data_IF_734940761122
#
_entry.id   IF_734940761122
#
_cell.length_a   1.000
_cell.length_b   1.000
_cell.length_c   1.000
_cell.angle_alpha   90.00
_cell.angle_beta   90.00
_cell.angle_gamma   90.00
#
_symmetry.space_group_name_H-M   'P 1'
#
loop_
_entity.id
_entity.type
_entity.pdbx_description
1 polymer ?
#
# COMPACT_ATOMS: atom_id res chain seq x y z
N UNK A 1 -4.99 2.03 -15.56
CA UNK A 1 -4.15 2.94 -14.92
C UNK A 1 -2.82 2.50 -14.61
N UNK A 2 -2.33 2.66 -15.73
CA UNK A 2 -0.60 2.62 -15.82
C UNK A 2 -0.38 3.68 -15.72
N UNK A 3 0.60 4.07 -15.12
CA UNK A 3 1.20 5.87 -15.26
C UNK A 3 2.61 5.91 -15.33
N UNK A 4 2.69 5.99 -16.54
CA UNK A 4 4.28 5.90 -16.18
C UNK A 4 5.21 6.92 -15.83
N UNK A 5 4.52 8.40 -15.54
CA UNK A 5 5.22 9.01 -14.45
C UNK A 5 5.51 8.76 -13.51
N UNK A 6 5.28 7.23 -13.01
CA UNK A 6 5.75 7.39 -11.68
C UNK A 6 6.32 5.81 -11.56
N UNK A 7 7.31 5.28 -12.83
CA UNK A 7 8.07 4.10 -12.85
C UNK A 7 9.13 4.31 -12.00
N UNK A 8 10.00 5.70 -12.44
CA UNK A 8 10.98 5.35 -12.36
C UNK A 8 11.05 5.61 -10.58
N UNK A 9 10.00 6.18 -9.78
CA UNK A 9 9.73 6.31 -7.96
C UNK A 9 9.04 4.72 -7.89
N UNK A 10 8.67 3.34 -8.42
CA UNK A 10 8.74 2.41 -8.54
C UNK A 10 10.05 1.78 -8.33
N UNK A 11 11.05 1.94 -9.27
CA UNK A 11 11.91 1.45 -9.65
C UNK A 11 12.79 1.95 -8.25
N UNK A 12 12.77 2.95 -7.88
CA UNK A 12 13.53 3.09 -6.90
C UNK A 12 13.66 2.61 -5.48
N UNK A 13 11.76 2.29 -5.30
CA UNK A 13 11.18 1.13 -3.98
C UNK A 13 11.67 -0.38 -4.06
N UNK A 14 12.52 -0.68 -5.29
CA UNK A 14 12.71 -2.24 -5.50
C UNK A 14 11.45 -3.05 -5.86
N UNK A 15 10.47 -2.24 -6.51
CA UNK A 15 8.90 -3.16 -6.80
C UNK A 15 9.06 -4.01 -7.91
N UNK A 16 8.56 -5.09 -7.97
CA UNK A 16 8.19 -6.06 -9.07
C UNK A 16 7.87 -5.18 -9.88
N UNK A 17 7.89 -4.00 -11.52
CA UNK A 17 6.70 -3.22 -12.00
C UNK A 17 5.94 -4.32 -12.81
N UNK A 18 6.73 -5.54 -13.12
CA UNK A 18 5.76 -6.31 -13.75
C UNK A 18 4.44 -6.97 -13.52
N UNK A 19 4.95 -7.54 -11.97
CA UNK A 19 3.75 -7.74 -11.04
C UNK A 19 2.77 -6.53 -10.69
N UNK A 20 3.41 -5.37 -10.06
CA UNK A 20 2.68 -4.11 -10.08
C UNK A 20 1.42 -3.77 -11.14
N UNK A 21 2.38 -3.50 -12.23
CA UNK A 21 1.38 -3.32 -13.52
C UNK A 21 0.18 -3.85 -13.77
N UNK A 22 0.68 -5.57 -13.40
CA UNK A 22 -0.53 -6.26 -13.41
C UNK A 22 -2.16 -6.33 -12.74
N UNK A 23 -1.19 -5.59 -11.58
CA UNK A 23 -2.24 -5.50 -10.15
C UNK A 23 -2.82 -3.93 -10.79
N UNK A 24 -2.64 -3.09 -10.96
CA UNK A 24 -2.60 -1.86 -11.67
C UNK A 24 -3.88 -2.10 -12.53
N UNK A 25 -3.76 -2.60 -13.18
CA UNK A 25 -4.61 -3.03 -14.73
C UNK A 25 -5.45 -4.02 -14.17
N UNK A 26 -5.62 -5.21 -13.23
CA UNK A 26 -7.05 -5.34 -12.70
C UNK A 26 -7.74 -4.47 -12.07
N UNK A 27 -7.09 -4.24 -11.03
CA UNK A 27 -7.62 -2.84 -9.90
C UNK A 27 -8.29 -1.62 -11.44
N UNK A 28 -7.88 -0.98 -12.00
CA UNK A 28 -8.29 -0.10 -12.97
C UNK A 28 -9.48 -0.79 -13.80
N UNK A 29 -9.11 -1.94 -13.91
CA UNK A 29 -10.64 -2.57 -14.95
C UNK A 29 -11.65 -2.80 -13.54
N UNK A 30 -11.84 -3.22 -12.43
CA UNK A 30 -12.63 -3.76 -11.45
C UNK A 30 -13.40 -2.27 -11.32
N UNK A 31 -12.60 -0.98 -10.89
CA UNK A 31 -13.45 0.00 -10.50
C UNK A 31 -14.16 0.37 -11.80
N UNK A 32 -13.30 0.31 -13.35
CA UNK A 32 -14.60 0.85 -14.22
C UNK A 32 -15.65 -0.22 -13.96
N UNK A 33 -15.67 -1.40 -13.99
CA UNK A 33 -16.72 -1.91 -14.44
C UNK A 33 -17.47 -2.10 -13.27
N UNK A 34 -17.57 -1.67 -11.61
CA UNK A 34 -17.75 -1.68 -10.16
C UNK A 34 -18.57 -0.29 -10.51
N UNK A 35 -17.58 0.35 -10.38
CA UNK A 35 -18.13 2.29 -9.61
C UNK A 35 -18.44 3.08 -11.08
N UNK A 36 -17.56 3.08 -12.45
CA UNK A 36 -18.08 3.96 -13.25
C UNK A 36 -18.82 3.68 -13.50
N UNK A 37 -19.54 2.16 -13.76
CA UNK A 37 -20.69 2.29 -15.03
C UNK A 37 -22.03 2.05 -14.12
N UNK A 38 -21.65 2.78 -12.96
CA UNK A 38 -23.47 3.00 -12.16
C UNK A 38 -23.98 4.31 -12.72
N UNK A 39 -25.33 4.07 -12.78
CA UNK A 39 -25.64 5.39 -12.93
C UNK A 39 -26.72 6.00 -11.62
N UNK A 40 -26.66 7.29 -11.56
CA UNK A 40 -27.05 7.78 -10.52
C UNK A 40 -25.88 7.86 -9.42
N UNK A 41 -25.07 8.05 -9.75
CA UNK A 41 -23.60 8.13 -8.52
C UNK A 41 -23.50 9.18 -8.25
N UNK A 42 -23.14 9.53 -6.53
CA UNK A 42 -23.32 11.30 -5.62
C UNK A 42 -21.87 11.95 -6.76
N UNK A 43 -22.41 12.85 -6.47
CA UNK A 43 -21.49 14.43 -7.18
C UNK A 43 -20.80 14.36 -5.75
N UNK A 44 -19.57 15.05 -6.56
CA UNK A 44 -18.25 14.74 -5.54
C UNK A 44 -17.26 13.26 -5.29
N UNK A 45 -18.11 12.17 -5.76
CA UNK A 45 -17.42 11.27 -5.97
C UNK A 45 -15.87 11.42 -6.67
N UNK A 46 -15.38 12.37 -7.68
CA UNK A 46 -14.74 12.35 -8.72
C UNK A 46 -13.55 12.55 -8.07
N UNK A 47 -13.51 12.93 -6.64
CA UNK A 47 -12.18 13.30 -6.36
C UNK A 47 -11.53 11.99 -5.50
N UNK A 48 -12.77 10.98 -5.18
CA UNK A 48 -12.30 9.51 -4.84
C UNK A 48 -11.85 9.14 -6.59
N UNK A 49 -12.03 9.02 -7.21
CA UNK A 49 -12.33 8.36 -8.81
C UNK A 49 -10.63 8.68 -9.17
N UNK A 50 -9.82 10.24 -8.92
CA UNK A 50 -9.03 10.94 -9.22
C UNK A 50 -8.02 10.28 -8.31
N UNK A 51 -8.32 9.92 -6.67
CA UNK A 51 -7.04 9.34 -6.13
C UNK A 51 -6.93 7.75 -6.52
N UNK A 52 -8.39 6.95 -6.95
CA UNK A 52 -7.93 5.80 -6.99
C UNK A 52 -7.15 5.78 -8.58
N UNK A 53 -7.32 6.73 -9.18
CA UNK A 53 -6.67 6.80 -10.48
C UNK A 53 -5.01 6.86 -10.53
N UNK A 54 -4.81 7.14 -9.18
CA UNK A 54 -3.45 7.51 -8.95
C UNK A 54 -3.05 6.81 -7.26
N UNK A 55 -3.68 5.69 -7.27
CA UNK A 55 -3.95 4.38 -5.61
C UNK A 55 -2.16 5.12 -5.29
N UNK A 56 -1.51 4.16 -6.32
CA UNK A 56 -0.09 3.74 -5.99
C UNK A 56 0.74 5.18 -6.36
N UNK A 57 0.43 6.67 -7.23
CA UNK A 57 1.33 6.92 -7.41
C UNK A 57 1.83 8.63 -6.32
N UNK A 58 0.43 9.42 -6.25
CA UNK A 58 1.10 10.87 -5.45
C UNK A 58 0.65 10.56 -4.12
N UNK A 59 0.02 9.61 -3.20
CA UNK A 59 0.48 9.40 -2.07
C UNK A 59 1.39 9.01 -1.13
N UNK A 60 2.20 7.63 -2.27
CA UNK A 60 3.47 7.51 -2.40
C UNK A 60 4.39 8.64 -2.57
N UNK A 61 4.50 9.24 -3.67
CA UNK A 61 5.25 10.29 -3.56
C UNK A 61 5.43 10.95 -2.42
N UNK A 62 4.39 11.54 -1.78
CA UNK A 62 4.54 12.53 -0.82
C UNK A 62 5.13 11.63 0.76
N UNK A 63 4.64 10.11 0.34
CA UNK A 63 5.29 9.55 1.52
C UNK A 63 7.02 9.93 1.14
N UNK A 64 7.18 9.44 0.15
CA UNK A 64 8.75 9.49 0.00
C UNK A 64 9.48 10.95 0.12
N UNK A 65 8.28 11.78 -0.53
CA UNK A 65 9.18 13.54 0.38
C UNK A 65 9.40 13.71 1.65
N UNK A 66 8.15 12.95 2.87
CA UNK A 66 8.05 13.24 4.10
C UNK A 66 9.65 12.51 4.51
N UNK A 67 9.91 11.66 4.51
CA UNK A 67 11.33 10.81 4.41
C UNK A 67 12.23 11.59 4.16
N UNK A 68 12.28 12.02 3.02
CA UNK A 68 13.32 12.99 2.63
C UNK A 68 13.46 14.15 3.38
N UNK A 69 12.40 14.45 4.15
CA UNK A 69 12.87 15.51 4.95
C UNK A 69 12.90 15.26 6.37
N UNK A 70 13.08 14.27 6.60
CA UNK A 70 13.82 13.37 7.87
C UNK A 70 12.38 12.96 8.71
N UNK A 71 11.35 12.75 8.32
CA UNK A 71 9.93 12.44 9.16
C UNK A 71 10.06 10.80 8.97
N UNK A 72 9.54 10.33 9.96
CA UNK A 72 9.85 8.97 10.05
C UNK A 72 8.06 8.50 9.61
N UNK A 73 7.82 7.37 8.74
CA UNK A 73 6.82 6.09 8.61
C UNK A 73 6.55 5.30 9.05
N UNK A 74 5.14 5.17 9.95
CA UNK A 74 4.86 4.12 10.36
C UNK A 74 3.16 3.25 9.62
N UNK A 75 3.95 2.13 9.05
CA UNK A 75 3.29 1.18 9.07
C UNK A 75 1.99 0.95 9.96
N UNK A 76 1.00 0.34 9.76
CA UNK A 76 0.26 -0.14 10.42
C UNK A 76 -0.93 -0.89 9.97
N UNK A 77 -1.08 -1.96 10.80
CA UNK A 77 -2.42 -3.24 10.22
C UNK A 77 -3.47 -3.51 10.71
N UNK A 78 -3.37 -2.77 12.08
CA UNK A 78 -4.46 -2.95 13.67
C UNK A 78 -5.49 -1.26 13.49
N UNK A 79 -6.86 -1.94 13.41
CA UNK A 79 -7.49 0.05 13.63
C UNK A 79 -7.31 0.07 14.43
N UNK A 80 -6.92 -0.63 16.14
CA UNK A 80 -6.35 -0.15 17.65
C UNK A 80 -5.44 0.56 17.43
N UNK A 81 -4.74 0.71 16.63
CA UNK A 81 -3.33 1.83 16.66
C UNK A 81 -3.91 2.89 16.64
N UNK A 82 -3.76 4.18 17.45
CA UNK A 82 -4.06 5.21 17.67
C UNK A 82 -3.75 6.16 16.45
N UNK A 83 -4.31 6.63 15.85
CA UNK A 83 -4.29 7.54 14.63
C UNK A 83 -3.68 9.17 14.58
N UNK A 84 -3.71 9.06 16.42
CA UNK A 84 -3.36 11.01 16.58
C UNK A 84 -1.62 10.93 17.01
N UNK A 85 -1.30 9.67 17.46
CA UNK A 85 -0.05 9.25 18.36
C UNK A 85 1.08 9.75 16.88
N UNK A 86 0.97 9.23 16.28
CA UNK A 86 1.78 9.27 14.98
C UNK A 86 2.14 10.56 14.29
N UNK A 87 1.35 11.24 14.09
CA UNK A 87 1.09 12.86 13.35
C UNK A 87 1.38 13.98 14.47
N UNK A 88 1.16 13.33 16.00
CA UNK A 88 1.49 14.67 16.77
C UNK A 88 2.93 14.03 17.05
N UNK A 89 3.59 13.25 16.92
CA UNK A 89 5.28 13.18 16.47
C UNK A 89 5.97 13.30 15.63
N UNK A 90 5.13 14.17 14.43
CA UNK A 90 5.63 14.84 13.43
C UNK A 90 5.67 13.86 12.03
N UNK A 91 5.41 12.42 12.58
CA UNK A 91 5.55 11.64 11.87
C UNK A 91 4.15 11.15 10.83
N UNK A 92 4.57 10.36 9.39
CA UNK A 92 3.65 10.38 8.39
C UNK A 92 3.00 8.91 9.27
N UNK A 93 1.47 8.40 8.81
CA UNK A 93 0.84 6.78 9.22
C UNK A 93 0.74 6.41 8.08
N UNK A 94 0.59 5.22 7.74
CA UNK A 94 0.32 4.62 6.16
C UNK A 94 -0.74 3.28 6.63
N UNK A 95 -2.46 3.25 6.52
CA UNK A 95 -2.67 1.88 6.68
C UNK A 95 -2.10 0.72 5.88
N UNK A 96 -1.79 -0.47 5.53
CA UNK A 96 -1.52 -1.46 5.06
C UNK A 96 -2.38 -3.04 5.28
N UNK A 97 -3.12 -2.55 5.85
CA UNK A 97 -4.46 -3.79 5.76
C UNK A 97 -4.95 -4.03 4.37
N UNK A 98 -4.89 -4.51 3.54
CA UNK A 98 -4.94 -4.77 1.83
C UNK A 98 -5.20 -6.04 1.62
N UNK A 99 -6.14 -6.70 1.54
CA UNK A 99 -6.41 -8.26 0.79
C UNK A 99 -7.10 -8.46 -0.37
N UNK A 100 -5.81 -8.88 -1.00
CA UNK A 100 -5.49 -9.05 -2.54
C UNK A 100 -4.85 -10.19 -2.63
N UNK A 101 -5.60 -10.90 -3.52
CA UNK A 101 -4.89 -13.35 -3.63
C UNK A 101 -3.73 -12.85 -4.05
N UNK A 102 -2.82 -12.03 -4.89
CA UNK A 102 -1.75 -11.80 -5.29
C UNK A 102 -0.97 -12.06 -4.20
N UNK A 103 0.23 -12.81 -4.76
CA UNK A 103 0.70 -13.60 -4.01
C UNK A 103 0.67 -14.45 -2.51
N UNK A 104 -0.64 -15.04 -2.42
CA UNK A 104 -0.89 -15.91 -1.38
C UNK A 104 0.09 -17.05 -1.52
N UNK A 105 0.69 -17.93 -2.74
CA UNK A 105 1.72 -19.29 -2.86
C UNK A 105 2.99 -18.69 -2.35
N UNK A 106 3.39 -17.38 -2.52
CA UNK A 106 4.53 -16.98 -2.09
C UNK A 106 4.58 -17.02 -0.28
N UNK A 107 2.86 -16.25 0.04
CA UNK A 107 2.95 -16.62 1.56
C UNK A 107 2.91 -17.53 2.41
N UNK A 108 2.22 -18.89 1.72
CA UNK A 108 2.01 -19.79 2.15
C UNK A 108 3.32 -21.05 2.28
N UNK A 109 4.66 -20.46 1.44
CA UNK A 109 5.66 -21.22 1.60
C UNK A 109 6.50 -20.78 3.27
N UNK A 110 5.46 -19.92 3.76
CA UNK A 110 6.42 -19.57 4.79
C UNK A 110 5.18 -19.63 6.18
N UNK A 111 4.24 -19.36 5.94
CA UNK A 111 2.66 -19.31 6.62
C UNK A 111 2.20 -20.43 6.67
N UNK A 112 1.35 -21.14 7.19
CA UNK A 112 0.17 -21.68 7.44
C UNK A 112 -0.84 -21.73 6.15
N UNK A 113 -0.78 -22.74 5.65
CA UNK A 113 -2.40 -22.56 4.73
C UNK A 113 -3.97 -21.99 5.17
N UNK A 114 -4.06 -22.51 6.27
CA UNK A 114 -4.96 -22.24 7.06
C UNK A 114 -5.03 -20.59 7.69
N UNK A 115 -4.02 -19.81 7.37
CA UNK A 115 -3.52 -18.57 8.08
C UNK A 115 -4.72 -18.26 7.46
N UNK A 116 -5.55 -16.97 8.21
CA UNK A 116 -5.85 -15.79 7.67
C UNK A 116 -5.52 -14.99 6.56
N UNK A 117 -6.11 -14.95 4.99
CA UNK A 117 -6.25 -14.44 3.63
C UNK A 117 -5.59 -12.91 3.61
N UNK A 118 -5.91 -12.02 4.70
CA UNK A 118 -5.33 -10.66 5.12
C UNK A 118 -3.61 -10.62 5.51
N UNK A 119 -3.66 -11.91 6.10
CA UNK A 119 -2.33 -12.21 7.20
C UNK A 119 -1.31 -12.29 5.39
N UNK A 120 -1.90 -13.48 4.90
CA UNK A 120 -1.30 -13.86 3.72
C UNK A 120 -1.22 -12.91 2.70
N UNK A 121 -1.83 -12.38 2.20
CA UNK A 121 -1.83 -11.27 1.49
C UNK A 121 -0.96 -10.16 1.53
N UNK A 122 -0.92 -9.32 2.90
CA UNK A 122 0.29 -8.84 3.72
C UNK A 122 1.74 -9.38 3.25
N UNK A 123 2.41 -10.80 4.23
CA UNK A 123 3.45 -11.17 3.58
C UNK A 123 3.76 -12.01 1.65
N UNK A 124 2.71 -12.05 1.49
CA UNK A 124 2.43 -12.35 -0.26
C UNK A 124 3.25 -10.82 -1.09
N UNK A 125 2.24 -9.69 -0.54
CA UNK A 125 2.80 -8.49 -1.07
C UNK A 125 4.43 -8.00 -0.45
N UNK A 126 4.63 -8.72 0.30
CA UNK A 126 6.34 -7.89 0.97
C UNK A 126 6.87 -9.00 0.49
N UNK A 127 6.70 -10.56 -0.27
CA UNK A 127 8.10 -11.85 -0.53
C UNK A 127 7.98 -11.45 -2.14
N UNK A 128 6.74 -10.45 -2.81
CA UNK A 128 6.53 -10.45 -3.76
C UNK A 128 6.84 -9.12 -4.32
N UNK A 129 7.75 -8.08 -3.50
CA UNK A 129 7.94 -7.01 -3.57
C UNK A 129 7.11 -5.94 -4.74
N UNK A 130 5.97 -6.57 -4.02
CA UNK A 130 4.79 -5.85 -4.93
C UNK A 130 3.97 -4.67 -4.01
N UNK A 131 4.90 -4.36 -2.86
CA UNK A 131 4.92 -3.49 -2.35
C UNK A 131 5.75 -2.30 -1.10
N UNK A 132 5.88 -1.20 -1.82
CA UNK A 132 7.46 -0.26 -1.37
C UNK A 132 7.98 -0.61 -0.13
N UNK A 133 9.20 -1.22 -0.24
CA UNK A 133 10.07 -1.17 0.97
C UNK A 133 10.03 0.21 1.75
N UNK A 134 8.91 0.29 2.76
CA UNK A 134 9.29 1.52 3.96
C UNK A 134 10.71 1.11 5.11
N UNK A 135 11.51 1.79 4.01
CA UNK A 135 13.15 1.75 4.37
C UNK A 135 13.20 2.11 6.47
N UNK A 136 13.44 1.44 6.98
CA UNK A 136 14.20 1.79 7.88
C UNK A 136 14.56 3.14 8.33
N UNK A 137 13.94 4.10 8.63
CA UNK A 137 14.63 5.37 9.41
C UNK A 137 15.48 5.25 10.10
N UNK A 138 17.10 6.17 9.41
CA UNK A 138 18.27 5.75 10.11
C UNK A 138 18.25 5.86 11.64
N UNK A 139 16.97 6.09 12.13
CA UNK A 139 16.88 5.72 13.58
C UNK A 139 16.07 4.58 13.82
N UNK A 140 16.80 3.65 14.05
CA UNK A 140 15.97 1.94 14.14
C UNK A 140 14.62 1.75 14.45
N UNK A 141 13.55 2.49 14.56
CA UNK A 141 12.78 2.40 15.19
C UNK A 141 11.50 1.53 14.10
N UNK A 142 11.47 0.03 14.02
CA UNK A 142 10.79 -0.88 13.71
C UNK A 142 10.14 -1.15 15.13
N UNK A 143 8.83 -0.44 15.18
CA UNK A 143 7.82 -1.16 16.27
C UNK A 143 7.23 -2.33 16.02
N UNK A 144 7.79 -3.37 15.93
CA UNK A 144 7.83 -4.71 15.68
C UNK A 144 7.81 -5.27 16.73
N UNK A 145 6.35 -4.52 18.31
CA UNK A 145 6.17 -4.97 19.11
C UNK A 145 5.30 -6.16 19.00
N UNK A 146 5.17 -7.30 18.96
CA UNK A 146 4.78 -8.48 19.10
C UNK A 146 5.45 -9.57 19.33
N UNK A 147 5.89 -9.58 20.20
CA UNK A 147 5.19 -9.83 21.93
C UNK A 147 6.72 -10.06 22.91
N UNK A 148 5.94 -9.98 24.33
CA UNK A 148 7.44 -10.15 25.00
C UNK A 148 8.86 -11.06 24.59
#
# INVERSE_FOLDING_TARGET
MSDQAHTAMWESLDLDLEAHDALLAVLGKCYGDIDLSQEGRLKGAEYLDFVLSKVHGLRIREIQEAQAAGKNVVGTFCGFVPDELTPAAGAVQAGLYAEAGAGTEKAETILPRNTCALIKSLVGFKLASALARVVPAKSGMLIFNATP
#
